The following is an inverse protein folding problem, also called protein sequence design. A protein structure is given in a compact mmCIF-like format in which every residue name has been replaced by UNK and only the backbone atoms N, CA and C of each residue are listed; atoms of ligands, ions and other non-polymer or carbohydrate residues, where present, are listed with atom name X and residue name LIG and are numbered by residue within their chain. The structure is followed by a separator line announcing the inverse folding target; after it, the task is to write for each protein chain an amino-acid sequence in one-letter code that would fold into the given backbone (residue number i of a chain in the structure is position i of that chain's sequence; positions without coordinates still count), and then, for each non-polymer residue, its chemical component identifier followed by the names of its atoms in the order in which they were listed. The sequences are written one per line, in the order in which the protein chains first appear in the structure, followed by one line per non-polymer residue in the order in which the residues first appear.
data_IF_432778437390
#
_entry.id   IF_432778437390
#
_cell.length_a   1.000
_cell.length_b   1.000
_cell.length_c   1.000
_cell.angle_alpha   90.00
_cell.angle_beta   90.00
_cell.angle_gamma   90.00
#
_symmetry.space_group_name_H-M   'P 1'
#
loop_
_entity.id
_entity.type
_entity.pdbx_description
1 polymer ?
#
# COMPACT_ATOMS: atom_id res chain seq x y z
N UNK A 1 -6.73 -28.24 0.12
CA UNK A 1 -7.58 -27.55 -0.36
C UNK A 1 -7.37 -26.08 0.47
N UNK A 2 -6.77 -25.45 -0.91
CA UNK A 2 -6.16 -24.16 -0.04
C UNK A 2 -6.90 -23.55 0.96
N UNK A 3 -7.11 -23.09 1.58
CA UNK A 3 -7.50 -22.02 1.95
C UNK A 3 -7.24 -20.51 2.66
N UNK A 4 -6.93 -19.19 2.25
CA UNK A 4 -6.45 -18.29 2.74
C UNK A 4 -6.88 -18.01 4.34
N UNK A 5 -6.38 -17.88 5.16
CA UNK A 5 -7.13 -17.41 6.38
C UNK A 5 -7.01 -16.01 6.47
N UNK A 6 -8.62 -15.68 7.12
CA UNK A 6 -8.95 -14.63 7.55
C UNK A 6 -8.28 -14.12 8.58
N UNK A 7 -7.85 -12.81 8.71
CA UNK A 7 -6.76 -11.95 8.97
C UNK A 7 -7.07 -10.37 9.51
N UNK A 8 -7.00 -10.44 10.84
CA UNK A 8 -7.10 -8.64 11.07
C UNK A 8 -5.30 -7.85 10.86
N UNK A 9 -5.10 -7.39 10.63
CA UNK A 9 -3.93 -6.38 10.64
C UNK A 9 -4.23 -5.10 11.11
N UNK A 10 -3.31 -4.64 11.86
CA UNK A 10 -3.03 -3.68 12.97
C UNK A 10 -1.80 -2.70 12.74
N UNK A 11 -2.03 -2.04 11.40
CA UNK A 11 -0.19 -1.24 11.48
C UNK A 11 -0.82 0.02 12.47
N UNK A 12 0.44 0.48 12.48
CA UNK A 12 0.54 1.87 13.11
C UNK A 12 -0.22 3.11 12.40
N UNK A 13 0.00 2.78 10.93
CA UNK A 13 -1.22 3.92 10.59
C UNK A 13 -1.90 3.46 9.00
N UNK A 14 -3.08 3.61 8.76
CA UNK A 14 -3.86 2.97 8.03
C UNK A 14 -3.94 4.20 7.29
N UNK A 15 -3.97 3.94 5.84
CA UNK A 15 -4.00 5.18 4.74
C UNK A 15 -4.76 4.98 3.25
N UNK A 16 -5.86 5.16 3.39
CA UNK A 16 -7.04 4.76 2.79
C UNK A 16 -6.94 5.18 1.92
N UNK A 17 -6.62 6.62 1.60
CA UNK A 17 -6.54 7.73 0.83
C UNK A 17 -8.26 8.84 0.10
N UNK A 18 -9.07 7.76 0.00
CA UNK A 18 -10.26 8.11 0.24
C UNK A 18 -10.93 8.54 1.53
N UNK A 19 -10.18 8.63 2.82
CA UNK A 19 -10.70 9.01 3.97
C UNK A 19 -9.29 9.45 4.33
N UNK A 20 -9.80 10.16 5.67
CA UNK A 20 -8.35 10.41 6.31
C UNK A 20 -7.69 9.58 7.09
N UNK A 21 -6.24 9.47 7.22
CA UNK A 21 -5.56 8.47 8.35
C UNK A 21 -6.30 7.83 9.24
N UNK A 22 -6.05 6.81 9.48
CA UNK A 22 -6.52 6.51 10.81
C UNK A 22 -5.05 5.75 12.00
N UNK A 23 -5.02 6.28 12.90
CA UNK A 23 -4.17 5.61 13.75
C UNK A 23 -4.23 4.52 14.52
N UNK A 24 -3.56 3.23 14.02
CA UNK A 24 -3.82 1.94 14.66
C UNK A 24 -5.67 1.06 14.43
N UNK A 25 -5.86 1.45 12.76
CA UNK A 25 -6.74 0.97 12.06
C UNK A 25 -6.70 -0.55 12.03
N UNK A 26 -7.48 -1.25 11.08
CA UNK A 26 -7.65 -2.88 11.05
C UNK A 26 -7.50 -2.61 9.28
N UNK A 27 -7.19 -4.02 9.32
CA UNK A 27 -7.72 -4.25 7.69
C UNK A 27 -7.67 -5.60 7.74
N UNK A 28 -8.69 -5.86 7.08
CA UNK A 28 -9.05 -7.85 7.40
C UNK A 28 -9.27 -8.27 6.13
N UNK A 29 -8.31 -9.17 5.74
CA UNK A 29 -8.36 -10.12 4.94
C UNK A 29 -8.91 -11.46 4.82
N UNK A 30 -9.79 -11.39 3.74
CA UNK A 30 -10.46 -12.84 4.22
C UNK A 30 -10.50 -13.16 2.44
N UNK A 31 -10.10 -14.51 2.25
CA UNK A 31 -10.05 -15.38 0.93
C UNK A 31 -9.15 -14.10 0.03
N UNK A 32 -8.35 -13.30 0.45
CA UNK A 32 -7.23 -12.95 -0.33
C UNK A 32 -7.82 -11.63 -1.37
N UNK A 33 -9.23 -11.34 -0.56
CA UNK A 33 -9.52 -9.35 -0.57
C UNK A 33 -9.81 -9.02 0.95
N UNK A 34 -9.81 -7.51 0.55
CA UNK A 34 -10.38 -6.78 1.90
C UNK A 34 -11.66 -6.72 1.84
N UNK A 35 -11.63 -7.09 3.06
CA UNK A 35 -13.54 -7.64 3.67
C UNK A 35 -13.61 -6.25 4.99
N UNK A 36 -12.71 -5.56 4.89
CA UNK A 36 -13.20 -4.48 5.95
C UNK A 36 -11.70 -3.35 6.34
N UNK A 37 -12.47 -2.11 6.41
CA UNK A 37 -11.09 -1.12 6.38
C UNK A 37 -11.67 -0.23 7.77
N UNK A 38 -11.14 -0.38 9.07
CA UNK A 38 -11.88 0.89 9.42
C UNK A 38 -10.87 1.04 11.02
N UNK A 39 -11.62 1.96 11.65
CA UNK A 39 -10.67 2.19 13.06
C UNK A 39 -11.39 1.23 14.25
N UNK A 40 -12.00 0.39 14.06
CA UNK A 40 -12.91 -0.50 15.08
C UNK A 40 -13.18 -1.92 14.58
N UNK A 41 -12.79 -2.73 15.17
CA UNK A 41 -12.82 -4.33 14.41
C UNK A 41 -14.10 -4.87 14.16
N UNK A 42 -14.75 -4.78 13.77
CA UNK A 42 -16.81 -5.39 13.88
C UNK A 42 -16.33 -6.55 14.50
N UNK A 43 -18.07 -7.14 15.40
CA UNK A 43 -17.86 -7.94 16.11
C UNK A 43 -17.91 -8.98 15.57
N UNK A 44 -18.16 -9.64 14.73
CA UNK A 44 -17.75 -10.83 13.38
C UNK A 44 -16.75 -11.26 13.30
N UNK A 45 -15.55 -9.94 13.49
CA UNK A 45 -14.18 -10.44 13.25
C UNK A 45 -13.57 -10.70 14.71
N UNK A 46 -13.94 -10.79 15.52
CA UNK A 46 -13.47 -10.40 17.39
C UNK A 46 -12.47 -11.76 17.33
N UNK A 47 -13.24 -13.37 16.40
CA UNK A 47 -12.22 -14.37 17.05
C UNK A 47 -11.51 -14.85 15.73
N UNK A 48 -10.88 -13.63 15.21
CA UNK A 48 -10.15 -14.16 13.85
C UNK A 48 -8.52 -13.60 14.11
N UNK A 49 -7.47 -14.46 13.93
CA UNK A 49 -6.49 -13.90 14.07
C UNK A 49 -5.95 -12.40 13.83
N UNK A 50 -5.01 -11.69 14.71
CA UNK A 50 -4.86 -11.05 14.52
C UNK A 50 -3.38 -10.59 14.86
N UNK A 51 -2.67 -9.47 13.53
CA UNK A 51 -1.34 -9.12 13.69
C UNK A 51 -1.21 -8.04 14.10
N UNK A 52 -0.02 -7.21 14.42
CA UNK A 52 -0.15 -5.82 14.96
C UNK A 52 1.04 -5.71 14.39
N UNK A 53 1.51 -4.81 13.07
CA UNK A 53 2.53 -4.26 12.64
C UNK A 53 2.61 -3.37 12.80
N UNK A 54 3.80 -3.00 14.25
CA UNK A 54 4.41 -1.90 14.95
C UNK A 54 5.32 -1.09 14.25
N UNK A 55 5.53 0.03 13.85
CA UNK A 55 6.52 0.67 13.16
C UNK A 55 6.45 0.87 11.54
N UNK A 56 4.71 0.57 11.51
CA UNK A 56 4.17 0.63 9.62
C UNK A 56 3.26 1.22 9.05
N UNK A 57 2.79 1.75 7.89
CA UNK A 57 1.47 2.44 7.27
C UNK A 57 1.09 1.27 6.62
N UNK A 58 0.01 0.98 6.08
CA UNK A 58 -0.73 0.51 4.86
C UNK A 58 -1.32 1.60 4.36
N UNK A 59 -0.99 1.42 2.89
CA UNK A 59 -1.73 2.07 2.07
C UNK A 59 -2.35 1.07 1.23
N UNK A 60 -2.97 1.94 0.19
CA UNK A 60 -3.43 1.00 -0.93
C UNK A 60 -2.39 0.71 -2.01
N UNK A 61 -2.47 -0.40 -2.82
CA UNK A 61 -1.66 -0.31 -4.27
C UNK A 61 -1.42 0.82 -5.22
N UNK A 62 -0.60 1.42 -4.91
CA UNK A 62 -0.41 2.29 -6.50
C UNK A 62 -1.11 2.17 -7.67
N UNK A 63 -1.56 2.53 -8.18
CA UNK A 63 -1.80 2.55 -9.93
C UNK A 63 -1.10 3.65 -10.44
N UNK A 64 0.03 3.55 -11.08
CA UNK A 64 -0.02 4.82 -11.59
C UNK A 64 -0.07 4.62 -13.60
N UNK A 65 -1.12 5.54 -13.62
CA UNK A 65 -1.88 5.85 -15.18
C UNK A 65 -0.75 6.48 -15.94
N UNK A 66 0.46 6.84 -15.47
CA UNK A 66 1.46 7.59 -16.34
C UNK A 66 2.59 6.30 -16.45
N UNK A 67 3.10 5.60 -16.58
CA UNK A 67 4.18 4.32 -16.22
C UNK A 67 5.18 4.84 -18.18
N UNK A 68 6.29 4.57 -17.55
CA UNK A 68 7.37 4.60 -18.92
C UNK A 68 8.25 3.05 -18.29
N UNK A 69 7.33 2.01 -19.24
CA UNK A 69 7.89 0.47 -19.17
C UNK A 69 9.11 0.66 -19.37
N UNK A 70 9.46 1.72 -20.47
CA UNK A 70 10.74 1.06 -21.42
C UNK A 70 12.10 1.58 -20.58
N UNK A 71 11.83 2.08 -19.44
CA UNK A 71 12.80 2.61 -18.50
C UNK A 71 12.94 1.14 -17.46
N UNK A 72 12.33 0.03 -17.37
CA UNK A 72 12.86 -0.55 -16.62
C UNK A 72 13.94 -1.63 -16.85
N UNK A 73 14.54 -1.30 -18.18
CA UNK A 73 15.58 -2.34 -18.86
C UNK A 73 16.76 -1.23 -18.50
N UNK A 74 17.09 -0.13 -17.88
CA UNK A 74 17.77 0.72 -17.72
C UNK A 74 18.84 0.09 -16.99
N UNK A 75 20.08 0.21 -16.89
CA UNK A 75 21.14 -0.70 -15.36
C UNK A 75 21.55 0.57 -14.56
N UNK A 76 21.10 1.04 -14.85
CA UNK A 76 21.50 2.41 -13.49
C UNK A 76 20.27 3.61 -13.66
N UNK A 77 19.93 3.91 -12.53
CA UNK A 77 18.42 5.13 -12.55
C UNK A 77 18.77 6.35 -13.38
N UNK A 78 17.90 7.00 -14.05
CA UNK A 78 18.65 7.92 -14.82
C UNK A 78 18.47 9.06 -13.20
N UNK A 79 19.74 9.75 -13.11
CA UNK A 79 20.11 10.93 -12.42
C UNK A 79 19.17 12.19 -12.33
N UNK A 80 19.05 12.47 -10.90
CA UNK A 80 18.16 13.63 -10.91
C UNK A 80 19.05 15.04 -10.66
N UNK A 81 18.73 15.63 -11.91
CA UNK A 81 19.46 16.73 -11.96
C UNK A 81 19.01 18.12 -11.30
N UNK A 82 19.25 19.03 -11.33
CA UNK A 82 19.63 20.36 -10.77
C UNK A 82 18.04 21.03 -10.66
N UNK A 83 17.71 20.13 -11.70
CA UNK A 83 15.90 21.05 -12.00
C UNK A 83 15.02 20.03 -12.83
N UNK A 84 14.23 20.57 -12.58
CA UNK A 84 13.17 19.17 -13.25
C UNK A 84 13.12 19.04 -15.12
N UNK A 85 13.28 20.53 -15.07
CA UNK A 85 13.75 20.75 -16.98
C UNK A 85 14.79 19.80 -17.48
N UNK A 86 15.78 20.13 -16.74
CA UNK A 86 17.13 19.44 -16.55
C UNK A 86 17.02 17.41 -16.52
N UNK A 87 15.98 17.13 -15.60
CA UNK A 87 16.20 15.89 -15.62
C UNK A 87 15.23 15.27 -16.75
N UNK A 88 14.05 16.06 -17.40
CA UNK A 88 13.59 15.64 -18.22
C UNK A 88 13.93 15.09 -19.45
N UNK A 89 15.16 16.54 -19.70
CA UNK A 89 16.26 16.12 -20.53
C UNK A 89 16.80 14.92 -20.86
N UNK A 90 17.10 14.41 -19.25
CA UNK A 90 17.44 12.99 -19.46
C UNK A 90 16.97 12.10 -19.59
N UNK A 91 15.55 12.25 -19.75
CA UNK A 91 14.60 10.70 -19.50
C UNK A 91 14.45 10.87 -21.67
N UNK A 92 14.12 11.89 -21.89
CA UNK A 92 14.10 12.47 -23.23
C UNK A 92 15.36 11.90 -24.63
N UNK A 93 16.72 12.54 -24.44
CA UNK A 93 17.60 11.96 -24.97
C UNK A 93 18.05 10.48 -23.94
#
# INVERSE_FOLDING_TARGET
MNQHPTVAIEPDWLVPIESPPLYRGYVVVEQGRIAFVGNELPSKFASIPQVRLAGTAILPGLVNSHCHLEFSDLPEPIPVGSSFPSWIRSVID
#
